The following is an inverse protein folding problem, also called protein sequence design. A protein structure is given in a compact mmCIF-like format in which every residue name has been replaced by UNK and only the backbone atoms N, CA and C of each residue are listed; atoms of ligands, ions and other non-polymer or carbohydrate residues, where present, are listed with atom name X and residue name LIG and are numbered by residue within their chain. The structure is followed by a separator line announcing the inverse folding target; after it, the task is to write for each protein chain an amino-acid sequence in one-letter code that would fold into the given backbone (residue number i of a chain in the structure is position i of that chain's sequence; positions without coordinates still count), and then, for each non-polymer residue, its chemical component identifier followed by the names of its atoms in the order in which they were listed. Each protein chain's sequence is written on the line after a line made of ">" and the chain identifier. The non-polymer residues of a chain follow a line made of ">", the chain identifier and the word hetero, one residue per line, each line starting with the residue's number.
data_IF_677240543625
#
_entry.id   IF_677240543625
#
_cell.length_a   1.000
_cell.length_b   1.000
_cell.length_c   1.000
_cell.angle_alpha   90.00
_cell.angle_beta   90.00
_cell.angle_gamma   90.00
#
_symmetry.space_group_name_H-M   'P 1'
#
loop_
_entity.id
_entity.type
_entity.pdbx_description
1 polymer ?
#
# COMPACT_ATOMS: atom_id res chain seq x y z
N UNK A 1 -17.41 6.78 17.71
CA UNK A 1 -17.59 6.88 16.52
C UNK A 1 -15.96 6.46 16.25
N UNK A 2 -15.70 5.16 15.63
CA UNK A 2 -14.17 4.88 15.45
C UNK A 2 -13.54 5.96 14.23
N UNK A 3 -12.66 6.20 14.91
CA UNK A 3 -11.37 7.20 13.81
C UNK A 3 -11.56 5.62 13.13
N UNK A 4 -11.61 6.25 11.49
CA UNK A 4 -10.88 4.96 10.74
C UNK A 4 -9.11 5.74 11.17
N UNK A 5 -8.57 5.13 11.70
CA UNK A 5 -6.88 5.30 12.20
C UNK A 5 -6.07 4.98 10.82
N UNK A 6 -6.16 6.00 9.75
CA UNK A 6 -5.43 6.23 9.19
C UNK A 6 -3.71 6.43 8.81
N UNK A 7 -3.84 5.32 10.28
CA UNK A 7 -2.01 5.20 10.49
C UNK A 7 -1.56 4.31 9.49
N UNK A 8 -0.03 4.33 8.87
CA UNK A 8 0.36 3.60 8.00
C UNK A 8 0.40 2.12 8.00
N UNK A 9 0.26 1.61 9.21
CA UNK A 9 -0.07 0.41 9.91
C UNK A 9 -1.77 0.25 9.49
N UNK A 10 -2.73 0.80 9.89
CA UNK A 10 -3.65 0.18 9.44
C UNK A 10 -3.83 -0.13 7.86
N UNK A 11 -3.55 0.53 6.72
CA UNK A 11 -3.90 1.57 5.53
C UNK A 11 -2.67 -0.22 4.87
N UNK A 12 -1.84 -0.41 5.72
CA UNK A 12 -0.65 -1.39 5.02
C UNK A 12 -1.85 -3.03 5.29
N UNK A 13 -2.46 -3.11 6.67
CA UNK A 13 -2.78 -3.99 7.05
C UNK A 13 -4.30 -4.37 6.01
N UNK A 14 -5.03 -3.06 5.74
CA UNK A 14 -6.17 -3.07 5.10
C UNK A 14 -5.22 -3.78 3.14
N UNK A 15 -4.42 -3.32 3.19
CA UNK A 15 -3.95 -3.79 1.37
C UNK A 15 -3.64 -5.19 1.78
N UNK A 16 -3.03 -5.62 2.65
CA UNK A 16 -2.40 -7.55 2.82
C UNK A 16 -4.09 -8.13 3.23
N UNK A 17 -4.98 -7.47 3.51
CA UNK A 17 -6.75 -8.21 3.76
C UNK A 17 -7.01 -8.30 2.68
N UNK A 18 -6.83 -7.37 1.44
CA UNK A 18 -7.10 -7.20 0.24
C UNK A 18 -6.34 -8.23 -0.93
N UNK A 19 -6.93 -9.29 -1.69
CA UNK A 19 -5.83 -10.16 -2.61
C UNK A 19 -5.53 -9.81 -3.64
N UNK A 20 -6.03 -8.77 -4.32
CA UNK A 20 -5.29 -7.86 -5.23
C UNK A 20 -4.34 -7.22 -4.71
N UNK A 21 -4.51 -6.20 -3.90
CA UNK A 21 -3.46 -5.27 -2.96
C UNK A 21 -1.91 -6.18 -2.25
N UNK A 22 -2.53 -6.89 -1.75
CA UNK A 22 -1.57 -8.23 -1.44
C UNK A 22 -0.95 -9.39 -2.74
N UNK A 23 -1.57 -9.49 -3.98
CA UNK A 23 -0.18 -9.42 -4.81
C UNK A 23 0.46 -8.64 -5.42
N UNK A 24 0.31 -7.49 -5.44
CA UNK A 24 1.36 -6.54 -5.57
C UNK A 24 2.26 -6.35 -4.58
N UNK A 25 1.71 -6.26 -3.54
CA UNK A 25 3.31 -6.53 -2.21
C UNK A 25 4.03 -7.54 -2.42
N UNK A 26 3.32 -8.61 -2.44
CA UNK A 26 4.21 -9.63 -2.69
C UNK A 26 4.89 -10.22 -3.37
N UNK A 27 4.54 -9.20 -4.88
CA UNK A 27 5.61 -9.53 -6.17
C UNK A 27 6.50 -9.43 -5.96
N UNK A 28 7.61 -10.43 -5.97
CA UNK A 28 9.28 -10.80 -6.14
C UNK A 28 9.58 -9.89 -7.06
N UNK A 29 9.38 -9.45 -8.30
CA UNK A 29 9.29 -9.30 -9.47
C UNK A 29 10.33 -7.48 -8.99
N UNK A 30 9.26 -6.58 -8.63
CA UNK A 30 9.37 -5.43 -8.27
C UNK A 30 10.07 -4.99 -7.68
N UNK A 31 11.57 -3.90 -7.54
CA UNK A 31 12.44 -4.01 -6.41
C UNK A 31 12.52 -2.05 -6.17
N UNK A 32 11.20 -1.51 -6.21
CA UNK A 32 11.61 0.22 -5.55
C UNK A 32 9.93 0.39 -5.51
N UNK A 33 10.13 0.92 -4.74
CA UNK A 33 8.35 1.48 -4.17
C UNK A 33 8.28 3.10 -3.92
N UNK A 34 7.60 3.92 -4.30
CA UNK A 34 7.34 4.80 -4.14
C UNK A 34 5.60 4.84 -3.24
N UNK A 35 5.33 5.55 -2.16
CA UNK A 35 4.49 6.12 -1.40
C UNK A 35 4.50 7.35 -1.47
N UNK A 36 3.14 7.98 -1.31
CA UNK A 36 2.64 9.25 -1.44
C UNK A 36 0.81 9.31 -0.64
N UNK A 37 1.29 10.58 0.24
CA UNK A 37 -0.53 10.67 0.81
C UNK A 37 -1.07 12.15 0.22
N UNK A 38 -2.02 12.41 0.19
CA UNK A 38 -2.86 13.42 -0.37
C UNK A 38 -4.34 13.20 0.46
N UNK A 39 -4.18 14.34 1.19
CA UNK A 39 -5.15 14.11 2.48
C UNK A 39 -5.36 12.58 3.19
N UNK A 40 -6.37 12.48 3.40
CA UNK A 40 -6.73 11.28 3.76
C UNK A 40 -6.41 10.11 2.40
N UNK A 41 -5.84 10.09 1.69
CA UNK A 41 -5.83 9.00 0.41
C UNK A 41 -4.31 8.29 0.33
N UNK A 42 -4.13 7.51 0.73
CA UNK A 42 -2.73 6.84 0.49
C UNK A 42 -2.66 6.01 -1.03
N UNK A 43 -1.27 6.48 -1.18
CA UNK A 43 -1.07 5.65 -2.91
C UNK A 43 0.11 5.17 -2.91
N UNK A 44 0.24 3.87 -3.29
CA UNK A 44 1.62 2.77 -3.13
C UNK A 44 1.74 2.13 -5.14
N UNK A 45 3.31 2.72 -5.58
CA UNK A 45 3.45 2.37 -6.72
C UNK A 45 4.82 1.18 -6.34
N UNK A 46 4.24 0.40 -7.27
CA UNK A 46 5.41 -0.98 -7.45
C UNK A 46 6.63 -0.12 -8.45
N UNK A 47 7.54 -0.95 -8.48
CA UNK A 47 8.18 -0.21 -10.11
C UNK A 47 9.51 -1.67 -10.19
N UNK A 48 10.11 -2.01 -11.41
CA UNK A 48 10.77 -2.64 -12.01
C UNK A 48 11.59 -1.78 -12.87
N UNK A 49 12.74 -0.82 -12.81
CA UNK A 49 13.85 -0.30 -13.44
C UNK A 49 14.19 -1.19 -14.51
N UNK A 50 14.48 -0.53 -15.56
CA UNK A 50 14.97 -1.68 -17.21
C UNK A 50 16.72 -1.44 -16.66
#
# INVERSE_FOLDING_TARGET
>A
MRSQDSTEKAVIEAWLDSPGHCKNIMNDKVTELGVATSGAYWTQVFAKPK
#
